data_IF_795565733248
#
_entry.id   IF_795565733248
#
_cell.length_a   1.000
_cell.length_b   1.000
_cell.length_c   1.000
_cell.angle_alpha   90.00
_cell.angle_beta   90.00
_cell.angle_gamma   90.00
#
_symmetry.space_group_name_H-M   'P 1'
#
loop_
_entity.id
_entity.type
_entity.pdbx_description
1 polymer ?
#
# COMPACT_ATOMS: atom_id res chain seq x y z
N UNK A 1 42.18 28.38 65.22
CA UNK A 1 40.73 28.15 65.12
C UNK A 1 40.65 28.19 63.70
N UNK A 2 40.57 26.79 62.90
CA UNK A 2 40.47 26.67 61.49
C UNK A 2 38.33 26.54 61.05
N UNK A 3 38.02 27.86 60.28
CA UNK A 3 36.76 27.99 59.57
C UNK A 3 36.68 27.01 58.52
N UNK A 4 36.43 26.00 58.32
CA UNK A 4 35.63 25.64 57.15
C UNK A 4 34.78 26.41 56.06
N UNK A 5 35.22 25.94 55.31
CA UNK A 5 34.03 27.17 54.06
C UNK A 5 33.55 26.24 52.94
N UNK A 6 32.50 25.82 53.08
CA UNK A 6 31.93 24.82 52.90
C UNK A 6 31.20 24.86 51.58
N UNK A 7 31.70 24.95 50.12
CA UNK A 7 31.25 24.96 49.11
C UNK A 7 30.16 24.75 48.37
N UNK A 8 29.10 24.75 48.38
CA UNK A 8 28.02 24.63 47.92
C UNK A 8 27.84 24.86 46.53
N UNK A 9 28.16 23.68 45.88
CA UNK A 9 28.06 23.57 44.41
C UNK A 9 26.38 23.26 44.23
N UNK A 10 25.95 24.36 43.83
CA UNK A 10 24.56 24.13 43.74
C UNK A 10 24.35 23.82 42.07
N UNK A 11 24.28 22.47 41.40
CA UNK A 11 24.58 21.66 39.94
C UNK A 11 22.89 21.85 39.45
N UNK A 12 23.00 23.18 38.63
CA UNK A 12 21.38 22.97 37.91
C UNK A 12 21.54 22.52 36.99
N UNK A 13 20.80 21.42 36.88
CA UNK A 13 20.35 20.40 36.18
C UNK A 13 19.25 21.12 34.95
N UNK A 14 19.78 22.15 34.01
CA UNK A 14 19.31 22.34 32.73
C UNK A 14 18.41 20.57 32.48
N UNK A 15 17.62 21.19 32.65
CA UNK A 15 16.31 19.81 31.94
C UNK A 15 15.85 20.42 30.68
N UNK A 16 16.67 20.00 29.58
CA UNK A 16 16.32 20.63 28.33
C UNK A 16 15.60 19.50 27.86
N UNK A 17 14.18 20.40 27.65
CA UNK A 17 13.03 19.52 27.28
C UNK A 17 13.49 19.27 25.58
N UNK A 18 14.04 18.08 25.44
CA UNK A 18 14.17 18.04 23.86
C UNK A 18 12.58 17.42 23.56
N UNK A 19 11.54 18.02 22.73
CA UNK A 19 10.84 18.64 22.40
C UNK A 19 10.99 17.41 21.06
N UNK A 20 10.50 16.54 21.33
CA UNK A 20 10.83 14.93 20.48
C UNK A 20 9.87 15.10 19.20
N UNK A 21 10.12 16.01 18.47
CA UNK A 21 8.93 16.60 17.22
C UNK A 21 8.88 14.49 16.50
N UNK A 22 7.68 14.19 17.34
CA UNK A 22 7.10 13.03 16.05
C UNK A 22 6.96 13.42 14.77
N UNK A 23 8.25 12.61 14.62
CA UNK A 23 7.71 12.93 12.76
C UNK A 23 6.56 12.08 12.52
N UNK A 24 6.10 12.77 11.95
CA UNK A 24 4.21 12.27 11.28
C UNK A 24 4.36 11.15 10.66
N UNK A 25 4.17 9.72 11.02
CA UNK A 25 4.19 8.02 10.28
C UNK A 25 4.25 8.64 8.81
N UNK A 26 4.67 8.48 7.90
CA UNK A 26 4.13 8.27 6.56
C UNK A 26 3.31 7.43 6.10
N UNK A 27 2.19 7.75 5.42
CA UNK A 27 0.73 6.53 5.38
C UNK A 27 1.01 5.76 3.86
N UNK A 28 1.35 4.50 4.44
CA UNK A 28 1.87 3.95 3.02
C UNK A 28 0.21 3.45 2.26
N UNK A 29 0.81 3.59 0.77
CA UNK A 29 -0.29 3.32 -0.17
C UNK A 29 -0.04 2.20 -1.21
N UNK A 30 -1.04 1.00 -0.76
CA UNK A 30 -0.78 -0.02 -1.95
C UNK A 30 -1.86 0.30 -3.20
N UNK A 31 -1.09 0.44 -4.14
CA UNK A 31 -2.19 0.46 -5.59
C UNK A 31 -1.99 -0.75 -6.06
N UNK A 32 -2.94 -2.40 -5.87
CA UNK A 32 -2.98 -3.41 -5.92
C UNK A 32 -3.88 -3.69 -7.74
N UNK A 33 -3.43 -4.43 -8.63
CA UNK A 33 -3.95 -4.41 -10.20
C UNK A 33 -3.70 -5.25 -10.96
N UNK A 34 -4.06 -4.79 -11.82
CA UNK A 34 -3.47 -5.13 -13.52
C UNK A 34 -2.93 -4.60 -14.52
N UNK A 35 -3.40 -4.60 -15.68
CA UNK A 35 -2.70 -3.64 -16.31
C UNK A 35 -3.15 -2.04 -16.23
N UNK A 36 -4.03 -1.80 -16.09
CA UNK A 36 -4.77 -0.61 -15.44
C UNK A 36 -3.65 0.15 -14.05
N UNK A 37 -3.58 -0.83 -13.54
CA UNK A 37 -2.87 0.03 -12.32
C UNK A 37 -1.51 -0.41 -12.67
N UNK A 38 -0.88 -1.28 -13.15
CA UNK A 38 0.41 -1.05 -13.49
C UNK A 38 0.87 0.05 -14.64
N UNK A 39 -0.06 0.65 -15.54
CA UNK A 39 0.19 1.62 -16.46
C UNK A 39 0.52 1.42 -17.84
N UNK A 40 0.31 0.30 -18.44
CA UNK A 40 0.61 -0.08 -19.77
C UNK A 40 0.30 0.33 -20.55
N UNK A 41 1.14 0.81 -21.99
CA UNK A 41 0.85 1.92 -22.50
C UNK A 41 1.03 3.03 -22.28
N UNK A 42 0.97 3.36 -20.91
CA UNK A 42 0.78 4.62 -20.91
C UNK A 42 2.51 5.35 -20.87
N UNK A 43 2.70 6.58 -21.66
CA UNK A 43 3.55 7.09 -22.01
C UNK A 43 4.97 7.34 -20.67
N UNK A 44 5.98 6.96 -20.07
CA UNK A 44 6.38 7.58 -18.94
C UNK A 44 5.80 7.40 -18.10
N UNK A 45 5.39 5.74 -17.43
CA UNK A 45 4.48 5.63 -16.54
C UNK A 45 4.79 5.72 -15.29
N UNK A 46 5.86 6.27 -14.75
CA UNK A 46 6.87 6.18 -13.95
C UNK A 46 6.68 7.41 -13.28
N UNK A 47 5.57 8.45 -14.10
CA UNK A 47 5.60 9.63 -14.10
C UNK A 47 3.87 9.79 -14.08
N UNK A 48 3.19 8.99 -15.11
CA UNK A 48 1.72 9.41 -16.13
C UNK A 48 0.97 8.19 -15.61
N UNK A 49 1.36 7.04 -14.91
CA UNK A 49 0.09 5.84 -14.34
C UNK A 49 -0.47 6.91 -13.60
N UNK A 50 -1.52 6.13 -12.81
CA UNK A 50 -2.18 6.71 -12.09
C UNK A 50 -1.84 6.54 -10.45
N UNK A 51 -0.78 5.23 -10.09
CA UNK A 51 -0.11 5.70 -8.55
C UNK A 51 1.04 6.30 -8.80
N UNK A 52 1.67 6.92 -9.81
CA UNK A 52 2.26 7.56 -9.72
C UNK A 52 1.80 9.22 -9.67
N UNK A 53 0.52 9.59 -9.98
CA UNK A 53 0.02 10.56 -10.17
C UNK A 53 -0.90 10.60 -8.76
N UNK A 54 -1.50 9.67 -7.93
CA UNK A 54 -1.56 9.62 -6.40
C UNK A 54 -0.69 10.17 -6.14
N UNK A 55 0.78 9.49 -5.91
CA UNK A 55 1.60 9.96 -4.92
C UNK A 55 2.19 11.37 -5.36
N UNK A 56 1.77 11.82 -6.88
CA UNK A 56 1.81 13.26 -6.79
C UNK A 56 1.19 14.53 -6.15
N UNK A 57 0.02 13.99 -6.39
CA UNK A 57 -1.51 14.37 -5.76
C UNK A 57 -1.26 14.73 -4.24
N UNK A 58 -0.84 13.37 -3.69
CA UNK A 58 -0.72 13.45 -2.23
C UNK A 58 0.26 14.02 -1.07
N UNK A 59 1.55 14.06 -1.90
CA UNK A 59 2.70 14.70 -1.39
C UNK A 59 3.49 13.69 -0.65
N UNK A 60 4.06 14.04 0.35
CA UNK A 60 4.98 13.73 0.85
C UNK A 60 4.62 12.84 2.13
N UNK A 61 3.36 13.20 2.38
CA UNK A 61 2.84 12.78 4.17
C UNK A 61 2.21 11.13 3.58
N UNK A 62 2.45 10.64 2.18
CA UNK A 62 2.04 9.80 1.36
C UNK A 62 3.14 8.84 0.97
N UNK A 63 3.18 7.49 0.88
CA UNK A 63 4.05 6.81 0.18
C UNK A 63 3.20 6.11 -0.22
N UNK A 64 3.27 6.02 -1.86
CA UNK A 64 2.30 5.13 -2.82
C UNK A 64 3.09 4.65 -3.36
N UNK A 65 3.19 2.79 -3.57
CA UNK A 65 3.56 2.33 -4.08
C UNK A 65 2.79 1.46 -5.59
N UNK A 66 2.94 1.00 -6.97
CA UNK A 66 2.60 0.56 -7.49
C UNK A 66 2.73 -0.98 -7.30
N UNK A 67 1.99 -1.89 -7.62
CA UNK A 67 1.30 -3.38 -7.44
C UNK A 67 1.11 -4.06 -8.44
N UNK A 68 1.00 -2.84 -9.45
CA UNK A 68 0.07 -3.11 -10.43
C UNK A 68 0.91 -4.17 -11.78
N UNK A 69 -0.09 -5.68 -12.02
CA UNK A 69 1.05 -6.17 -12.95
C UNK A 69 0.07 -6.78 -14.16
N UNK A 70 0.63 -6.64 -15.47
CA UNK A 70 -0.34 -6.82 -16.65
C UNK A 70 -0.69 -8.09 -17.14
N UNK A 71 -1.93 -8.23 -17.10
CA UNK A 71 -2.48 -9.17 -17.60
C UNK A 71 -3.51 -10.36 -16.40
N UNK A 72 -2.46 -10.05 -14.95
CA UNK A 72 -3.43 -10.90 -14.35
C UNK A 72 -4.42 -10.74 -13.68
N UNK A 73 -5.63 -11.90 -13.00
CA UNK A 73 -6.88 -12.23 -13.08
C UNK A 73 -7.09 -12.06 -11.39
N UNK A 74 -8.08 -11.43 -10.89
CA UNK A 74 -8.74 -11.68 -9.51
C UNK A 74 -9.25 -13.18 -9.08
N UNK A 75 -9.47 -14.15 -10.26
CA UNK A 75 -9.51 -15.46 -10.22
C UNK A 75 -8.18 -16.15 -9.77
N UNK A 76 -8.83 -16.88 -8.88
CA UNK A 76 -7.45 -17.96 -8.58
C UNK A 76 -7.04 -19.27 -9.85
N UNK A 77 -8.12 -19.51 -10.59
CA UNK A 77 -8.27 -20.55 -11.67
C UNK A 77 -8.07 -19.78 -12.89
N UNK A 78 -7.95 -18.26 -13.24
CA UNK A 78 -7.71 -17.58 -14.17
C UNK A 78 -5.84 -17.91 -14.80
N UNK A 79 -6.04 -17.47 -16.02
CA UNK A 79 -4.83 -18.23 -16.53
C UNK A 79 -3.75 -17.23 -16.41
N UNK A 80 -3.54 -15.88 -15.22
CA UNK A 80 -2.77 -15.31 -14.34
C UNK A 80 -3.32 -14.54 -13.27
N UNK A 81 -3.68 -15.39 -12.11
CA UNK A 81 -3.71 -15.09 -10.83
C UNK A 81 -2.89 -13.82 -9.99
N UNK A 82 -3.27 -12.73 -9.74
CA UNK A 82 -2.39 -11.53 -8.96
C UNK A 82 -1.84 -12.51 -7.62
N UNK A 83 -2.54 -13.50 -6.96
CA UNK A 83 -2.19 -14.24 -5.60
C UNK A 83 -1.29 -14.83 -5.88
N UNK A 84 -0.87 -15.21 -6.80
CA UNK A 84 0.11 -15.85 -7.25
C UNK A 84 1.34 -15.42 -7.62
N UNK A 85 1.48 -14.00 -7.89
CA UNK A 85 2.71 -13.39 -8.21
C UNK A 85 4.00 -12.49 -6.69
N UNK A 86 4.98 -12.13 -7.46
CA UNK A 86 5.76 -11.58 -6.59
C UNK A 86 5.48 -10.18 -6.22
N UNK A 87 4.39 -9.64 -6.94
CA UNK A 87 3.52 -8.17 -6.83
C UNK A 87 2.76 -8.60 -5.53
N UNK A 88 1.86 -9.42 -5.66
CA UNK A 88 1.00 -9.60 -4.34
C UNK A 88 2.08 -9.70 -3.18
N UNK A 89 3.20 -10.61 -2.91
CA UNK A 89 4.01 -10.75 -2.11
C UNK A 89 4.21 -9.68 -1.41
N UNK A 90 4.72 -9.11 -2.69
CA UNK A 90 5.40 -7.35 -2.53
C UNK A 90 5.22 -6.20 -1.76
N UNK A 91 4.03 -6.45 -2.09
CA UNK A 91 2.64 -5.69 -1.48
C UNK A 91 1.71 -5.84 -0.07
N UNK A 92 2.19 -7.24 0.40
CA UNK A 92 2.05 -7.31 1.84
C UNK A 92 3.22 -7.23 2.83
N UNK A 93 4.17 -8.09 1.95
CA UNK A 93 5.65 -7.36 2.60
C UNK A 93 5.60 -5.73 2.73
N UNK A 94 5.49 -4.86 2.10
CA UNK A 94 5.04 -3.57 2.34
C UNK A 94 4.32 -3.11 3.32
N UNK A 95 3.61 -3.62 3.98
CA UNK A 95 2.63 -3.21 5.33
C UNK A 95 1.76 -2.01 5.56
N UNK A 96 0.99 -1.62 4.09
CA UNK A 96 0.30 -0.40 3.94
C UNK A 96 -0.59 -0.20 4.66
N UNK A 97 -0.88 0.80 4.87
CA UNK A 97 -1.88 1.30 5.63
C UNK A 97 -3.77 1.55 4.83
N UNK A 98 -3.11 1.79 3.46
CA UNK A 98 -4.18 1.95 2.54
C UNK A 98 -4.12 0.51 1.58
N UNK A 99 -4.90 0.10 1.50
CA UNK A 99 -4.59 -0.99 -0.69
C UNK A 99 -6.06 -0.12 -1.16
N UNK A 100 -5.53 -0.06 -2.37
CA UNK A 100 -6.89 0.57 -3.86
C UNK A 100 -6.47 -0.99 -4.28
N UNK A 101 -7.26 -1.54 -4.25
CA UNK A 101 -7.74 -2.90 -5.58
C UNK A 101 -8.49 -2.66 -6.60
N UNK A 102 -8.05 -2.99 -7.97
CA UNK A 102 -8.25 -2.62 -9.56
C UNK A 102 -8.33 -3.87 -10.28
N UNK A 103 -9.13 -5.03 -9.86
CA UNK A 103 -9.06 -6.60 -10.49
C UNK A 103 -9.96 -6.48 -10.89
N UNK A 104 -9.91 -8.02 -11.84
CA UNK A 104 -11.40 -8.07 -12.34
C UNK A 104 -11.72 -8.24 -14.04
N UNK A 105 -10.95 -6.91 -15.06
CA UNK A 105 -11.04 -6.88 -16.34
C UNK A 105 -10.09 -7.80 -16.82
N UNK A 106 -9.63 -8.62 -16.73
CA UNK A 106 -8.60 -9.91 -16.88
C UNK A 106 -9.73 -11.29 -17.18
N UNK A 107 -10.36 -11.01 -16.10
CA UNK A 107 -11.49 -12.05 -15.77
C UNK A 107 -12.86 -12.45 -16.82
N UNK A 108 -12.53 -11.10 -17.01
CA UNK A 108 -14.04 -11.30 -18.32
C UNK A 108 -13.50 -11.88 -19.56
N UNK A 109 -12.39 -12.22 -19.61
CA UNK A 109 -11.86 -13.15 -21.01
C UNK A 109 -12.66 -14.51 -21.25
N UNK A 110 -12.78 -15.09 -22.25
CA UNK A 110 -13.84 -16.68 -22.13
C UNK A 110 -13.11 -17.17 -21.30
N UNK A 111 -11.81 -17.20 -21.44
CA UNK A 111 -11.20 -18.59 -20.49
C UNK A 111 -10.93 -18.26 -19.34
N UNK A 112 -11.23 -17.26 -18.63
CA UNK A 112 -11.15 -16.98 -17.27
C UNK A 112 -12.58 -17.02 -16.41
N UNK A 113 -13.44 -16.42 -17.46
CA UNK A 113 -14.76 -16.20 -16.92
C UNK A 113 -15.98 -17.57 -16.76
N UNK A 114 -15.56 -18.51 -17.55
CA UNK A 114 -15.63 -19.66 -16.82
C UNK A 114 -15.67 -20.12 -15.56
N UNK A 115 -15.21 -19.43 -14.86
CA UNK A 115 -14.86 -19.29 -13.16
C UNK A 115 -15.30 -18.16 -12.52
N UNK A 116 -16.15 -17.90 -13.11
CA UNK A 116 -17.43 -16.64 -12.34
C UNK A 116 -17.87 -16.95 -11.28
N UNK A 117 -18.25 -17.83 -11.01
CA UNK A 117 -18.90 -18.09 -9.55
C UNK A 117 -18.32 -18.15 -8.53
N UNK A 118 -16.89 -18.13 -9.01
CA UNK A 118 -15.88 -18.43 -7.74
C UNK A 118 -15.51 -16.96 -7.53
N UNK A 119 -15.72 -15.47 -8.60
CA UNK A 119 -15.47 -14.31 -8.16
C UNK A 119 -15.58 -13.83 -7.03
N UNK A 120 -16.42 -13.42 -6.24
CA UNK A 120 -16.88 -13.06 -4.83
C UNK A 120 -16.18 -13.37 -3.97
N UNK A 121 -16.13 -15.20 -3.77
CA UNK A 121 -15.11 -15.75 -3.07
C UNK A 121 -13.60 -15.58 -2.94
N UNK A 122 -13.19 -15.31 -4.47
CA UNK A 122 -11.87 -14.93 -4.67
C UNK A 122 -11.54 -13.67 -4.16
N UNK A 123 -12.52 -12.55 -4.18
CA UNK A 123 -12.27 -11.20 -4.11
C UNK A 123 -11.95 -11.16 -2.54
N UNK A 124 -13.42 -11.92 -1.66
CA UNK A 124 -13.28 -12.08 -0.79
C UNK A 124 -12.10 -12.14 -0.19
N UNK A 125 -11.22 -13.71 -0.33
CA UNK A 125 -10.50 -13.90 -0.16
C UNK A 125 -9.00 -12.93 0.41
N UNK A 126 -8.81 -11.93 -1.07
CA UNK A 126 -8.23 -11.67 -1.81
C UNK A 126 -8.18 -9.88 -0.70
N UNK A 127 -8.91 -9.19 -0.49
CA UNK A 127 -9.36 -8.86 0.96
C UNK A 127 -8.90 -9.07 2.86
N UNK A 128 -9.80 -10.51 2.52
CA UNK A 128 -9.11 -11.07 3.67
C UNK A 128 -7.67 -10.97 4.29
N UNK A 129 -6.99 -11.06 3.00
CA UNK A 129 -5.43 -11.47 3.56
C UNK A 129 -4.61 -10.23 3.69
N UNK A 130 -5.66 -9.61 3.14
CA UNK A 130 -5.11 -7.77 3.58
C UNK A 130 -5.45 -7.58 4.84
N UNK A 131 -6.30 -7.60 5.40
CA UNK A 131 -7.13 -7.73 6.79
C UNK A 131 -6.33 -7.98 7.51
N UNK A 132 -5.88 -9.02 7.28
CA UNK A 132 -5.15 -9.65 8.44
C UNK A 132 -3.71 -9.39 8.67
N UNK A 133 -3.03 -8.67 7.83
CA UNK A 133 -2.03 -7.87 7.78
C UNK A 133 -1.81 -6.71 9.35
N UNK A 134 -0.34 -6.88 10.29
CA UNK A 134 -0.32 -6.32 11.09
C UNK A 134 -0.35 -4.96 10.81
N UNK A 135 -0.52 -4.50 9.71
CA UNK A 135 -0.79 -3.06 9.54
C UNK A 135 -2.84 -2.36 9.86
N UNK A 136 -2.93 -3.66 9.46
CA UNK A 136 -4.70 -3.43 9.64
C UNK A 136 -5.48 -2.33 8.64
N UNK A 137 -4.69 -2.84 7.16
CA UNK A 137 -4.70 -1.57 6.39
C UNK A 137 -6.40 -1.21 6.11
N UNK A 138 -6.85 -0.31 5.73
CA UNK A 138 -8.00 0.66 5.17
C UNK A 138 -7.74 -0.07 3.62
N UNK A 139 -9.49 -1.03 2.98
CA UNK A 139 -9.22 -1.84 1.45
C UNK A 139 -10.45 -0.40 0.90
N UNK A 140 -9.89 -0.38 -0.33
CA UNK A 140 -10.89 0.42 -1.14
C UNK A 140 -10.72 -0.14 -2.44
N UNK A 141 -12.25 -0.50 -2.88
CA UNK A 141 -11.88 -1.11 -3.75
C UNK A 141 -12.77 -0.31 -5.50
N UNK A 142 -12.07 -0.47 -5.98
CA UNK A 142 -12.00 0.44 -7.76
C UNK A 142 -12.83 -0.39 -8.37
N UNK A 143 -13.80 0.26 -9.11
CA UNK A 143 -14.77 -0.68 -9.94
C UNK A 143 -13.69 -0.53 -11.79
N UNK A 144 -13.36 -1.49 -12.28
CA UNK A 144 -13.23 -2.24 -13.34
C UNK A 144 -13.59 -0.77 -14.25
N UNK A 145 -13.30 -0.66 -15.30
CA UNK A 145 -13.62 0.47 -16.34
C UNK A 145 -13.84 -1.02 -17.50
N UNK A 146 -15.39 -0.74 -17.61
CA UNK A 146 -16.30 -1.21 -18.98
C UNK A 146 -15.34 -0.83 -19.93
N UNK A 147 -15.03 -2.68 -20.49
CA UNK A 147 -14.40 -2.90 -21.67
C UNK A 147 -15.49 -3.22 -22.63
N UNK A 148 -16.26 -2.23 -23.94
CA UNK A 148 -17.13 -2.59 -24.45
C UNK A 148 -16.36 -3.00 -25.97
#
# INVERSE_FOLDING_TARGET
>A
MKTNLICVLLLSFFLVKMDAFAQKAVIKVACVGNSITYGANIPNRNKNSYPAQLQAYLGSDYEVRNYGLSGCTLLSKGDYPYVKTRAFADSHTFQPDIVLIKLGTNDTKPQNWQYKDDFIGDYQRLIDSYKSLPSHPRIILLTPVRCF
#
